data_IF_893392530899
#
_entry.id   IF_893392530899
#
_cell.length_a   1.000
_cell.length_b   1.000
_cell.length_c   1.000
_cell.angle_alpha   90.00
_cell.angle_beta   90.00
_cell.angle_gamma   90.00
#
_symmetry.space_group_name_H-M   'P 1'
#
loop_
_entity.id
_entity.type
_entity.pdbx_description
1 polymer ?
#
# COMPACT_ATOMS: atom_id res chain seq x y z
N UNK A 1 9.84 5.01 31.34
CA UNK A 1 8.84 3.94 31.10
C UNK A 1 7.97 4.56 30.11
N UNK A 2 7.15 5.78 30.45
CA UNK A 2 6.35 6.69 29.46
C UNK A 2 6.97 6.30 27.97
N UNK A 3 8.15 6.34 27.17
CA UNK A 3 8.71 6.74 26.33
C UNK A 3 8.49 5.14 25.68
N UNK A 4 9.31 4.08 26.36
CA UNK A 4 9.03 2.42 25.84
C UNK A 4 7.79 2.12 25.56
N UNK A 5 6.67 2.62 26.12
CA UNK A 5 5.25 2.08 26.05
C UNK A 5 4.83 2.53 24.93
N UNK A 6 5.08 3.98 24.31
CA UNK A 6 4.53 4.72 23.07
C UNK A 6 5.37 4.00 21.84
N UNK A 7 6.83 3.61 21.86
CA UNK A 7 7.12 3.05 21.43
C UNK A 7 7.56 1.58 20.66
N UNK A 8 6.80 0.60 21.64
CA UNK A 8 6.28 -0.78 21.25
C UNK A 8 4.66 -0.04 20.95
N UNK A 9 3.50 0.99 21.31
CA UNK A 9 2.63 1.08 20.33
C UNK A 9 2.92 1.29 18.96
N UNK A 10 3.82 2.34 18.33
CA UNK A 10 4.25 2.74 17.22
C UNK A 10 4.46 1.51 16.14
N UNK A 11 5.48 0.63 17.32
CA UNK A 11 6.40 -0.70 16.58
C UNK A 11 4.73 -1.49 15.81
N UNK A 12 3.98 -1.80 16.57
CA UNK A 12 2.38 -2.56 16.32
C UNK A 12 1.77 -1.76 15.01
N UNK A 13 1.13 -0.76 15.35
CA UNK A 13 0.40 -0.09 14.75
C UNK A 13 1.36 0.21 13.07
N UNK A 14 2.91 0.47 13.42
CA UNK A 14 3.77 0.03 12.01
C UNK A 14 3.78 -1.18 11.29
N UNK A 15 3.45 -2.19 11.71
CA UNK A 15 3.74 -3.62 11.43
C UNK A 15 2.49 -3.68 10.86
N UNK A 16 1.22 -3.77 11.96
CA UNK A 16 0.24 -4.52 11.24
C UNK A 16 -0.49 -3.24 10.09
N UNK A 17 0.09 -2.43 9.76
CA UNK A 17 -0.36 -0.67 9.09
C UNK A 17 0.84 -0.76 7.79
N UNK A 18 1.92 -2.21 7.95
CA UNK A 18 1.94 -2.19 6.66
C UNK A 18 1.79 -2.51 5.50
N UNK A 19 2.36 -1.90 4.38
CA UNK A 19 1.30 -2.27 2.64
C UNK A 19 1.23 -2.98 2.47
N UNK A 20 2.33 -4.50 3.18
CA UNK A 20 1.74 -5.95 2.47
C UNK A 20 0.38 -5.82 2.92
N UNK A 21 0.15 -5.87 4.84
CA UNK A 21 -1.02 -6.55 5.28
C UNK A 21 -1.99 -5.58 5.19
N UNK A 22 -2.17 -4.38 4.75
CA UNK A 22 -3.17 -3.49 4.32
C UNK A 22 -3.54 -4.07 2.98
N UNK A 23 -2.98 -3.75 2.25
CA UNK A 23 -2.98 -4.45 0.84
C UNK A 23 -3.81 -5.14 0.56
N UNK A 24 -2.92 -6.24 1.07
CA UNK A 24 -3.93 -8.16 1.62
C UNK A 24 -5.09 -7.87 2.02
N UNK A 25 -5.41 -7.70 3.11
CA UNK A 25 -6.69 -7.60 3.72
C UNK A 25 -7.54 -6.47 2.90
N UNK A 26 -7.27 -5.58 2.01
CA UNK A 26 -8.28 -4.58 1.30
C UNK A 26 -8.42 -5.63 -0.23
N UNK A 27 -7.38 -6.25 -1.29
CA UNK A 27 -7.24 -6.99 -2.13
C UNK A 27 -8.45 -8.30 -1.65
N UNK A 28 -8.02 -8.99 -0.49
CA UNK A 28 -8.71 -10.85 -0.94
C UNK A 28 -10.36 -9.90 0.45
N UNK A 29 -10.65 -8.95 0.64
CA UNK A 29 -11.78 -8.68 0.98
C UNK A 29 -12.64 -7.57 -0.19
N UNK A 30 -11.98 -7.21 -0.97
CA UNK A 30 -12.63 -6.86 -2.17
C UNK A 30 -14.18 -7.48 -2.52
N UNK A 31 -14.12 -8.82 -2.45
CA UNK A 31 -15.80 -9.39 -2.73
C UNK A 31 -16.66 -9.59 -1.51
N UNK A 32 -16.55 -8.60 -1.01
CA UNK A 32 -17.48 -8.69 0.56
C UNK A 32 -17.86 -7.43 0.11
N UNK A 33 -17.61 -6.66 -0.81
CA UNK A 33 -17.62 -5.14 -0.99
C UNK A 33 -18.40 -4.98 -2.17
N UNK A 34 -17.61 -5.92 -3.33
CA UNK A 34 -18.14 -6.05 -4.82
C UNK A 34 -18.49 -7.46 -5.20
N UNK A 35 -19.36 -8.46 -4.99
CA UNK A 35 -20.18 -9.30 -4.89
C UNK A 35 -19.29 -9.61 -6.59
N UNK A 36 -19.73 -9.44 -7.28
CA UNK A 36 -19.09 -9.52 -9.20
C UNK A 36 -17.81 -9.79 -9.42
N UNK A 37 -16.66 -9.46 -7.97
CA UNK A 37 -15.32 -9.75 -7.96
C UNK A 37 -15.07 -11.03 -7.58
N UNK A 38 -14.65 -12.21 -8.37
CA UNK A 38 -14.75 -13.70 -7.86
C UNK A 38 -13.24 -13.87 -6.73
N UNK A 39 -13.81 -14.99 -6.25
CA UNK A 39 -12.59 -14.88 -4.74
C UNK A 39 -11.31 -15.29 -5.58
N UNK A 40 -11.45 -16.16 -6.85
CA UNK A 40 -10.29 -16.74 -7.43
C UNK A 40 -9.53 -15.06 -8.08
N UNK A 41 -10.21 -14.65 -8.50
CA UNK A 41 -9.64 -12.96 -8.77
C UNK A 41 -8.77 -12.37 -7.51
N UNK A 42 -9.89 -12.07 -6.60
CA UNK A 42 -9.46 -11.15 -5.36
C UNK A 42 -7.62 -12.30 -5.26
N UNK A 43 -8.03 -13.23 -5.01
CA UNK A 43 -6.64 -14.06 -4.33
C UNK A 43 -5.62 -14.06 -5.37
N UNK A 44 -5.89 -14.25 -6.75
CA UNK A 44 -4.67 -13.51 -7.94
C UNK A 44 -4.47 -12.23 -7.77
N UNK A 45 -5.42 -10.90 -7.67
CA UNK A 45 -4.58 -9.89 -7.43
C UNK A 45 -3.82 -9.82 -6.07
N UNK A 46 -4.20 -10.35 -4.51
CA UNK A 46 -3.72 -10.69 -3.30
C UNK A 46 -2.26 -11.21 -4.12
N UNK A 47 -2.60 -12.64 -4.51
CA UNK A 47 -0.97 -13.32 -4.67
C UNK A 47 0.15 -12.11 -5.34
N UNK A 48 0.11 -11.62 -6.29
CA UNK A 48 0.74 -11.06 -7.87
C UNK A 48 1.32 -9.41 -6.42
N UNK A 49 0.37 -8.41 -6.12
CA UNK A 49 0.72 -7.34 -5.30
C UNK A 49 1.25 -7.44 -4.03
N UNK A 50 1.21 -8.84 -3.42
CA UNK A 50 1.49 -8.50 -1.69
C UNK A 50 3.01 -9.90 -1.66
N UNK A 51 1.99 -11.13 -2.04
CA UNK A 51 2.71 -12.27 -1.21
C UNK A 51 3.90 -12.63 -2.19
N UNK A 52 4.07 -12.62 -3.40
CA UNK A 52 5.29 -12.15 -4.20
C UNK A 52 6.13 -11.36 -4.15
N UNK A 53 5.74 -9.97 -4.04
CA UNK A 53 6.54 -9.34 -2.75
C UNK A 53 7.18 -9.20 -1.95
N UNK A 54 6.12 -9.73 -0.79
CA UNK A 54 6.72 -10.03 0.48
C UNK A 54 7.90 -11.41 0.77
N UNK A 55 7.44 -12.26 -0.11
CA UNK A 55 8.79 -13.42 -0.50
C UNK A 55 9.71 -12.98 -1.09
N UNK A 56 10.04 -11.88 -1.88
CA UNK A 56 11.19 -11.59 -2.52
C UNK A 56 11.78 -10.78 -1.12
N UNK A 57 10.85 -10.15 -0.60
CA UNK A 57 11.92 -8.92 0.53
C UNK A 57 12.54 -10.09 1.40
N UNK A 58 11.75 -11.04 1.89
CA UNK A 58 12.20 -12.14 2.72
C UNK A 58 13.75 -12.98 2.44
N UNK A 59 13.67 -12.74 1.05
CA UNK A 59 14.59 -13.79 0.23
C UNK A 59 15.70 -13.00 0.55
N UNK A 60 15.54 -11.48 0.00
CA UNK A 60 16.73 -10.31 0.19
C UNK A 60 17.30 -9.98 1.14
N UNK A 61 15.96 -10.03 2.33
CA UNK A 61 16.92 -9.83 3.59
C UNK A 61 17.66 -11.10 3.89
N UNK A 62 17.11 -12.06 4.14
CA UNK A 62 17.92 -13.29 3.66
C UNK A 62 19.40 -13.35 3.38
N UNK A 63 19.49 -12.81 2.31
CA UNK A 63 20.52 -13.03 1.39
C UNK A 63 21.43 -11.26 2.02
N UNK A 64 21.11 -10.61 2.61
CA UNK A 64 21.96 -9.31 3.09
C UNK A 64 21.70 -8.03 2.47
N UNK A 65 20.84 -8.20 1.18
CA UNK A 65 20.75 -7.34 0.45
C UNK A 65 19.93 -5.75 1.35
N UNK A 66 19.29 -6.19 2.12
CA UNK A 66 18.11 -5.14 2.86
C UNK A 66 18.12 -5.64 4.33
N UNK A 67 18.60 -4.54 5.34
CA UNK A 67 18.37 -4.64 6.52
C UNK A 67 17.35 -4.92 7.31
N UNK A 68 16.21 -4.40 6.78
CA UNK A 68 15.07 -4.50 7.98
C UNK A 68 13.98 -4.20 6.68
N UNK A 69 12.83 -4.80 7.45
CA UNK A 69 11.02 -5.43 7.16
C UNK A 69 10.72 -4.07 6.13
N UNK A 70 11.24 -2.71 6.86
CA UNK A 70 10.17 -1.81 5.96
C UNK A 70 11.42 -1.27 5.35
N UNK A 71 12.68 -1.71 4.77
CA UNK A 71 13.54 -1.17 3.85
C UNK A 71 13.82 0.23 4.28
N UNK A 72 14.38 1.03 5.47
CA UNK A 72 14.16 2.15 6.08
C UNK A 72 15.40 2.59 5.26
N UNK A 73 16.57 2.11 4.68
CA UNK A 73 17.20 2.58 3.81
C UNK A 73 16.78 2.98 2.24
N UNK A 74 16.86 4.30 1.97
CA UNK A 74 16.76 4.67 0.79
C UNK A 74 17.17 4.06 -0.38
N UNK A 75 18.74 4.12 -0.25
CA UNK A 75 19.53 2.99 -0.98
C UNK A 75 19.40 1.80 -1.49
N UNK A 76 18.49 0.90 -0.77
CA UNK A 76 17.96 -0.91 -0.93
C UNK A 76 16.83 -0.76 -0.72
N UNK A 77 15.88 0.41 -1.56
CA UNK A 77 14.70 0.31 -1.95
C UNK A 77 14.18 -0.29 -3.37
N UNK A 78 15.44 0.29 -4.35
CA UNK A 78 15.10 0.13 -5.55
C UNK A 78 14.72 -1.51 -6.07
N UNK A 79 15.80 -2.25 -5.66
CA UNK A 79 15.41 -3.93 -5.74
C UNK A 79 13.87 -4.12 -5.42
N UNK A 80 13.63 -3.80 -4.61
CA UNK A 80 12.17 -4.55 -4.17
C UNK A 80 10.99 -4.04 -4.76
N UNK A 81 11.34 -2.53 -5.11
CA UNK A 81 10.47 -1.66 -5.72
C UNK A 81 10.00 -2.10 -7.33
N UNK A 82 11.61 -2.71 -8.10
CA UNK A 82 11.50 -3.38 -9.04
C UNK A 82 10.49 -4.86 -9.12
N UNK A 83 11.25 -5.53 -8.00
CA UNK A 83 10.51 -6.75 -8.25
C UNK A 83 8.68 -6.57 -7.87
N UNK A 84 8.04 -5.63 -6.97
CA UNK A 84 7.14 -5.59 -6.53
C UNK A 84 6.10 -4.55 -7.95
N UNK A 85 6.83 -3.74 -8.72
CA UNK A 85 5.86 -3.25 -9.65
C UNK A 85 5.95 -4.52 -11.05
N UNK A 86 7.62 -5.33 -11.21
CA UNK A 86 7.00 -6.48 -12.21
C UNK A 86 6.16 -7.53 -11.86
N UNK A 87 6.04 -7.70 -10.33
CA UNK A 87 4.78 -8.45 -10.03
C UNK A 87 3.51 -8.24 -10.46
N UNK A 88 3.69 -6.72 -10.12
CA UNK A 88 2.10 -6.36 -9.98
C UNK A 88 1.70 -6.44 -11.99
N UNK A 89 2.45 -5.71 -12.60
CA UNK A 89 2.12 -5.89 -13.74
C UNK A 89 1.87 -7.06 -14.37
N UNK A 90 2.48 -8.36 -14.08
CA UNK A 90 2.38 -9.67 -14.80
C UNK A 90 0.73 -10.16 -13.84
N UNK A 91 0.23 -9.46 -13.13
CA UNK A 91 -0.83 -9.75 -12.14
C UNK A 91 -1.92 -9.04 -13.18
N UNK A 92 -2.08 -7.71 -13.40
CA UNK A 92 -2.70 -6.65 -13.98
C UNK A 92 -2.29 -7.62 -15.66
N UNK A 93 -1.52 -8.30 -15.97
CA UNK A 93 -1.52 -9.26 -17.38
C UNK A 93 -2.84 -10.24 -17.38
N UNK A 94 -2.42 -11.21 -16.39
CA UNK A 94 -2.80 -12.03 -16.19
C UNK A 94 -4.67 -12.03 -15.55
N UNK A 95 -5.39 -11.05 -15.00
CA UNK A 95 -6.45 -10.21 -14.46
C UNK A 95 -7.15 -9.92 -16.15
N UNK A 96 -6.43 -9.29 -17.01
CA UNK A 96 -7.29 -9.56 -18.52
C UNK A 96 -7.48 -10.43 -19.11
N UNK A 97 -6.58 -11.23 -18.77
CA UNK A 97 -6.60 -12.39 -19.32
C UNK A 97 -7.16 -13.62 -19.25
N UNK A 98 -7.83 -13.76 -17.80
CA UNK A 98 -9.14 -13.93 -17.79
C UNK A 98 -10.08 -13.41 -17.10
N UNK A 99 -10.08 -11.79 -17.62
CA UNK A 99 -11.77 -11.32 -18.41
C UNK A 99 -12.02 -11.28 -16.45
N UNK A 100 -11.01 -10.44 -15.59
CA UNK A 100 -11.49 -10.18 -14.63
C UNK A 100 -12.45 -8.97 -14.40
N UNK A 101 -13.26 -8.18 -13.64
CA UNK A 101 -13.92 -7.37 -13.15
C UNK A 101 -13.01 -6.32 -13.09
N UNK A 102 -13.86 -5.24 -13.93
CA UNK A 102 -13.28 -3.90 -14.20
C UNK A 102 -12.72 -3.22 -12.78
N UNK A 103 -13.52 -3.58 -11.99
CA UNK A 103 -12.92 -3.04 -10.74
C UNK A 103 -12.15 -3.18 -9.58
N UNK A 104 -11.47 -4.64 -10.00
CA UNK A 104 -10.56 -4.95 -9.54
C UNK A 104 -9.18 -4.78 -10.16
N UNK A 105 -9.40 -4.53 -11.84
CA UNK A 105 -8.60 -4.18 -12.57
C UNK A 105 -7.87 -2.72 -12.01
N UNK A 106 -9.22 -2.09 -11.84
CA UNK A 106 -8.79 -0.40 -11.29
C UNK A 106 -8.26 -0.30 -9.88
N UNK A 107 -8.24 -1.26 -8.88
CA UNK A 107 -7.53 -1.21 -7.86
C UNK A 107 -6.03 -1.83 -7.75
N UNK A 108 -5.91 -2.72 -8.46
CA UNK A 108 -4.83 -3.24 -8.59
C UNK A 108 -3.82 -2.26 -9.68
N UNK A 109 -4.39 -1.56 -10.84
CA UNK A 109 -3.98 -0.49 -11.27
C UNK A 109 -3.66 0.87 -10.31
N UNK A 110 -4.51 1.13 -9.66
CA UNK A 110 -4.58 2.06 -8.41
C UNK A 110 -3.14 1.92 -7.74
N UNK A 111 -3.11 0.65 -6.90
CA UNK A 111 -1.51 0.11 -6.28
C UNK A 111 -0.27 0.31 -6.70
N UNK A 112 -0.46 0.10 -8.37
CA UNK A 112 0.70 -0.32 -9.46
C UNK A 112 0.86 1.44 -9.29
N UNK A 113 0.00 2.09 -9.87
CA UNK A 113 0.34 4.05 -9.84
C UNK A 113 1.08 4.27 -9.28
N UNK A 114 0.75 4.03 -7.47
CA UNK A 114 1.11 4.55 -6.42
C UNK A 114 2.23 4.05 -6.20
N UNK A 115 2.45 3.41 -6.23
CA UNK A 115 3.76 2.03 -6.49
C UNK A 115 5.04 3.03 -7.31
N UNK A 116 4.36 2.99 -8.85
CA UNK A 116 5.32 3.59 -9.66
C UNK A 116 5.58 5.45 -9.53
N UNK A 117 4.59 6.68 -8.55
CA UNK A 117 4.94 7.86 -7.82
C UNK A 117 5.66 7.39 -7.10
N UNK A 118 5.53 6.49 -6.44
CA UNK A 118 6.42 6.44 -5.11
C UNK A 118 8.00 6.03 -5.30
N UNK A 119 7.92 5.44 -6.49
CA UNK A 119 9.02 4.83 -7.01
C UNK A 119 9.86 6.12 -7.79
N UNK A 120 9.31 6.72 -8.20
CA UNK A 120 9.38 8.16 -9.16
C UNK A 120 10.46 9.08 -7.88
N UNK A 121 9.68 9.22 -6.64
CA UNK A 121 9.59 10.10 -6.07
C UNK A 121 11.53 9.44 -5.08
N UNK A 122 11.17 8.21 -4.70
CA UNK A 122 12.29 7.15 -3.90
C UNK A 122 13.46 7.54 -4.82
N UNK A 123 13.88 7.76 -6.02
CA UNK A 123 15.30 8.25 -6.82
C UNK A 123 15.72 9.66 -6.69
N UNK A 124 14.62 10.73 -5.69
CA UNK A 124 15.54 12.25 -5.67
C UNK A 124 15.41 11.74 -3.71
N UNK A 125 14.55 11.33 -3.47
CA UNK A 125 13.89 12.06 -1.93
C UNK A 125 13.07 10.82 -1.68
N UNK A 126 13.33 10.14 -0.09
CA UNK A 126 12.44 9.30 0.67
C UNK A 126 11.36 9.84 0.92
N UNK A 127 10.40 8.79 0.28
CA UNK A 127 8.41 8.81 0.09
C UNK A 127 8.29 7.78 1.41
N UNK A 128 7.08 8.32 2.08
CA UNK A 128 6.56 7.21 2.77
C UNK A 128 5.23 5.90 2.12
N UNK A 129 5.75 5.06 1.60
CA UNK A 129 4.87 4.22 1.09
C UNK A 129 4.04 3.73 2.24
N UNK A 130 4.03 3.60 3.24
CA UNK A 130 2.80 3.56 3.92
C UNK A 130 1.61 4.32 4.16
N UNK A 131 1.92 5.49 4.49
CA UNK A 131 1.33 6.89 4.40
C UNK A 131 0.92 6.64 2.72
N UNK A 132 1.27 6.40 1.71
CA UNK A 132 0.51 6.44 0.51
C UNK A 132 -0.45 5.27 0.45
N UNK A 133 -0.43 4.05 0.83
CA UNK A 133 -1.48 2.56 0.88
C UNK A 133 -2.13 3.24 1.93
N UNK A 134 -2.03 3.56 3.21
CA UNK A 134 -3.28 3.69 4.10
C UNK A 134 -4.06 4.27 3.72
N UNK A 135 -3.55 5.45 2.93
CA UNK A 135 -4.36 7.18 2.39
C UNK A 135 -5.40 6.31 1.46
N UNK A 136 -4.95 5.73 0.26
CA UNK A 136 -5.40 4.97 -0.51
C UNK A 136 -7.00 4.05 -0.22
N UNK A 137 -6.74 3.12 0.23
CA UNK A 137 -7.35 2.32 1.04
C UNK A 137 -8.24 2.83 2.47
N UNK A 138 -7.77 3.86 3.04
CA UNK A 138 -8.89 4.46 3.57
C UNK A 138 -10.06 5.03 3.11
N UNK A 139 -9.29 5.91 1.78
CA UNK A 139 -10.19 6.73 1.00
C UNK A 139 -11.10 6.12 0.06
N UNK A 140 -11.38 4.56 0.68
CA UNK A 140 -11.97 3.53 -0.22
C UNK A 140 -13.41 3.55 0.61
N UNK A 141 -13.08 3.56 2.09
CA UNK A 141 -13.98 3.90 2.78
C UNK A 141 -15.23 4.61 2.39
N UNK A 142 -14.71 5.99 1.79
CA UNK A 142 -15.97 6.99 1.74
C UNK A 142 -16.72 6.67 0.60
N UNK A 143 -16.47 5.67 -0.33
CA UNK A 143 -17.53 5.25 -1.20
C UNK A 143 -18.80 4.35 -0.15
N UNK A 144 -18.37 3.66 0.41
CA UNK A 144 -19.27 2.55 1.44
C UNK A 144 -20.12 3.39 2.05
N UNK A 145 -19.64 4.29 2.76
CA UNK A 145 -19.65 5.05 4.27
C UNK A 145 -19.60 6.33 4.07
N UNK A 146 -20.11 7.53 3.05
CA UNK A 146 -19.93 8.50 2.70
C UNK A 146 -19.76 9.96 3.97
N UNK A 147 -20.61 9.47 5.17
CA UNK A 147 -20.97 10.37 6.20
C UNK A 147 -19.53 10.64 7.25
N UNK A 148 -18.86 9.17 7.19
CA UNK A 148 -18.10 8.31 8.73
C UNK A 148 -16.73 8.10 7.02
N UNK A 149 -16.98 7.74 6.57
CA UNK A 149 -15.18 7.36 6.06
C UNK A 149 -14.26 8.23 5.63
N UNK A 150 -14.45 9.48 5.33
CA UNK A 150 -13.33 10.21 5.36
C UNK A 150 -12.83 10.50 6.65
N UNK A 151 -13.39 10.55 7.66
CA UNK A 151 -12.65 10.61 9.31
C UNK A 151 -12.29 9.45 9.21
N UNK A 152 -12.56 8.35 8.97
CA UNK A 152 -12.07 6.73 9.24
C UNK A 152 -10.29 6.85 8.34
N UNK A 153 -10.68 7.29 7.28
CA UNK A 153 -9.48 7.43 6.01
C UNK A 153 -8.38 8.34 6.85
N UNK A 154 -8.92 9.47 7.29
CA UNK A 154 -7.96 10.66 8.08
C UNK A 154 -7.26 9.59 9.55
N UNK A 155 -7.92 9.01 10.34
CA UNK A 155 -7.76 8.76 11.25
C UNK A 155 -6.66 7.48 10.92
N UNK A 156 -7.03 6.65 9.86
CA UNK A 156 -6.14 5.42 9.81
C UNK A 156 -4.79 5.71 9.25
N UNK A 157 -4.69 6.57 8.04
CA UNK A 157 -3.63 7.45 7.84
C UNK A 157 -2.73 7.95 8.53
N UNK A 158 -3.26 8.66 9.65
CA UNK A 158 -2.74 9.89 10.31
C UNK A 158 -1.99 8.83 11.47
N UNK A 159 -2.42 7.63 12.08
CA UNK A 159 -2.60 6.81 12.75
C UNK A 159 -1.25 6.05 12.61
N UNK A 160 -1.38 5.35 11.02
CA UNK A 160 -0.24 4.90 10.60
C UNK A 160 1.34 5.84 10.09
N UNK A 161 0.86 6.62 10.05
CA UNK A 161 1.79 8.15 9.65
C UNK A 161 2.60 8.66 10.80
N UNK A 162 1.77 8.66 11.99
CA UNK A 162 2.53 8.69 13.42
C UNK A 162 3.50 8.08 14.11
N UNK A 163 2.97 6.23 13.56
CA UNK A 163 4.12 5.46 14.51
C UNK A 163 5.35 5.45 13.41
N UNK A 164 5.38 6.47 11.81
CA UNK A 164 6.30 5.92 11.30
C UNK A 164 7.43 7.39 12.01
N UNK A 165 6.97 8.35 11.90
CA UNK A 165 7.55 9.37 12.38
C UNK A 165 8.14 9.23 14.11
N UNK A 166 7.39 8.58 14.88
CA UNK A 166 7.05 8.23 16.18
C UNK A 166 8.55 7.05 16.39
N UNK A 167 9.11 6.01 15.45
CA UNK A 167 9.71 5.36 15.10
C UNK A 167 11.52 5.59 14.47
N UNK A 168 11.43 6.81 13.82
CA UNK A 168 12.03 7.51 13.24
C UNK A 168 12.85 7.07 12.03
N UNK A 169 11.40 6.26 11.07
CA UNK A 169 11.78 5.87 9.73
C UNK A 169 11.48 6.99 8.67
N UNK A 170 10.52 7.99 9.79
CA UNK A 170 10.61 9.01 8.50
C UNK A 170 9.93 10.46 9.28
N UNK A 171 10.54 11.83 8.35
CA UNK A 171 9.64 12.63 8.59
C UNK A 171 8.53 13.28 8.45
N UNK A 172 7.55 13.79 9.14
CA UNK A 172 6.38 14.75 8.93
C UNK A 172 6.23 14.89 7.52
N UNK A 173 6.76 15.90 6.91
CA UNK A 173 7.32 15.62 5.10
C UNK A 173 6.87 14.42 4.52
N UNK A 174 8.25 13.25 4.76
CA UNK A 174 7.65 12.40 4.00
C UNK A 174 6.33 11.70 3.80
N UNK A 175 5.64 11.34 4.97
CA UNK A 175 4.42 11.21 5.76
C UNK A 175 3.05 11.78 4.42
N UNK A 176 3.34 13.41 4.78
CA UNK A 176 2.41 13.94 4.11
C UNK A 176 2.61 13.77 2.46
N UNK A 177 3.46 13.75 2.27
CA UNK A 177 3.89 13.50 0.38
C UNK A 177 3.37 11.84 0.32
N UNK A 178 3.75 11.21 0.85
CA UNK A 178 3.13 10.01 0.72
C UNK A 178 1.35 9.93 0.77
N UNK A 179 0.69 10.42 1.38
CA UNK A 179 -0.60 10.46 1.87
C UNK A 179 -1.18 11.34 0.66
N UNK A 180 -0.17 12.51 0.31
CA UNK A 180 -0.97 13.45 -0.99
C UNK A 180 -1.09 12.07 -2.39
N UNK A 181 0.05 11.59 -2.64
CA UNK A 181 0.09 10.30 -3.38
C UNK A 181 -0.91 9.94 -3.46
N UNK A 182 -1.15 8.84 -2.11
CA UNK A 182 -2.23 8.16 -1.91
C UNK A 182 -3.94 8.98 -2.37
N UNK A 183 -4.02 9.77 -1.63
CA UNK A 183 -5.16 11.25 -2.44
C UNK A 183 -5.08 11.25 -4.07
N UNK A 184 -4.11 11.37 -4.62
CA UNK A 184 -4.03 11.66 -6.14
C UNK A 184 -3.89 10.82 -6.92
N UNK A 185 -3.73 9.07 -6.25
CA UNK A 185 -4.04 8.11 -7.09
C UNK A 185 -5.45 7.81 -6.40
N UNK A 186 -6.03 7.98 -5.72
CA UNK A 186 -7.45 7.69 -5.46
C UNK A 186 -8.61 8.56 -6.09
N UNK A 187 -8.21 9.56 -6.01
CA UNK A 187 -8.61 11.05 -6.97
C UNK A 187 -8.75 10.33 -8.95
N UNK A 188 -7.60 10.17 -9.09
CA UNK A 188 -7.00 9.28 -10.87
C UNK A 188 -7.88 8.17 -11.12
N UNK A 189 -8.08 7.00 -9.80
CA UNK A 189 -9.19 6.11 -10.55
C UNK A 189 -10.84 6.60 -10.60
N UNK A 190 -10.65 7.43 -9.12
CA UNK A 190 -12.48 8.09 -9.20
C UNK A 190 -12.46 8.48 -10.88
N UNK A 191 -11.92 9.22 -11.47
CA UNK A 191 -11.99 10.09 -12.51
C UNK A 191 -11.87 9.43 -13.48
N UNK A 192 -11.26 8.38 -13.65
CA UNK A 192 -10.63 7.32 -14.65
C UNK A 192 -11.75 5.79 -14.63
N UNK A 193 -12.25 5.74 -13.81
CA UNK A 193 -13.09 4.12 -13.17
C UNK A 193 -14.67 4.70 -12.51
N UNK A 194 -14.90 6.29 -12.48
CA UNK A 194 -16.09 6.00 -11.38
C UNK A 194 -17.11 6.11 -11.94
N UNK A 195 -17.50 5.65 -13.23
CA UNK A 195 -18.46 5.92 -14.32
C UNK A 195 -19.04 4.51 -14.22
#
# INVERSE_FOLDING_TARGET
MHTSKLHTTAKVISDIGSPTIVATLFLIGLPLIHPEISWAHAALATLFVTLIPTLALILMRHRGMVGDRHVTVRSQRGPIMAVAGLSIILGLVLLVLTSAEKQLFAEVGGIFLGLAVCSAITVFWKVSIHGAVATYVGLMATATIPLVGPVIALLFSSVIGWSRVQLGHHTPAQVLVGQAVGCAVYLAKVLLWGS
#
